data_IF_527500644134
#
_entry.id   IF_527500644134
#
_cell.length_a   1.000
_cell.length_b   1.000
_cell.length_c   1.000
_cell.angle_alpha   90.00
_cell.angle_beta   90.00
_cell.angle_gamma   90.00
#
_symmetry.space_group_name_H-M   'P 1'
#
loop_
_entity.id
_entity.type
_entity.pdbx_description
1 polymer ?
#
# COMPACT_ATOMS: atom_id res chain seq x y z
N UNK A 1 -36.91 -11.90 -1.43
CA UNK A 1 -36.38 -13.60 -1.66
C UNK A 1 -37.60 -14.64 -2.09
N UNK A 2 -38.64 -13.24 -1.91
CA UNK A 2 -40.65 -13.94 -2.62
C UNK A 2 -40.40 -13.77 -4.23
N UNK A 3 -39.68 -13.62 -5.04
CA UNK A 3 -39.43 -13.94 -6.70
C UNK A 3 -38.59 -14.77 -7.04
N UNK A 4 -38.56 -16.15 -6.57
CA UNK A 4 -37.75 -17.17 -7.11
C UNK A 4 -39.17 -18.10 -7.31
N UNK A 5 -38.80 -18.25 -8.45
CA UNK A 5 -39.84 -19.43 -9.30
C UNK A 5 -39.40 -20.70 -9.13
N UNK A 6 -39.74 -21.24 -7.72
CA UNK A 6 -39.33 -22.82 -7.64
C UNK A 6 -39.79 -24.01 -8.46
N UNK A 7 -40.47 -23.69 -9.52
CA UNK A 7 -40.83 -24.71 -10.55
C UNK A 7 -39.26 -24.81 -11.68
N UNK A 8 -38.94 -24.16 -11.43
CA UNK A 8 -37.84 -24.34 -12.33
C UNK A 8 -36.56 -25.73 -11.84
N UNK A 9 -36.50 -25.87 -10.69
CA UNK A 9 -36.20 -27.44 -10.09
C UNK A 9 -36.81 -28.34 -10.32
N UNK A 10 -38.07 -28.50 -11.11
CA UNK A 10 -38.95 -29.29 -11.42
C UNK A 10 -38.62 -30.06 -12.93
N UNK A 11 -37.74 -30.06 -13.45
CA UNK A 11 -36.86 -30.56 -14.47
C UNK A 11 -36.79 -32.16 -14.55
N UNK A 12 -37.27 -32.38 -15.15
CA UNK A 12 -36.82 -33.92 -15.15
C UNK A 12 -35.45 -34.20 -15.80
N UNK A 13 -35.08 -33.37 -17.02
CA UNK A 13 -33.41 -33.52 -17.55
C UNK A 13 -32.38 -33.06 -16.11
N UNK A 14 -31.37 -33.91 -15.88
CA UNK A 14 -30.58 -33.81 -15.23
C UNK A 14 -30.05 -32.71 -15.54
N UNK A 15 -29.50 -32.28 -16.44
CA UNK A 15 -28.78 -31.28 -16.99
C UNK A 15 -29.15 -30.25 -17.08
N UNK A 16 -30.64 -29.65 -17.22
CA UNK A 16 -30.98 -28.86 -16.98
C UNK A 16 -31.21 -28.44 -15.37
N UNK A 17 -31.69 -29.37 -14.95
CA UNK A 17 -32.24 -29.20 -13.19
C UNK A 17 -30.48 -28.81 -12.68
N UNK A 18 -29.45 -29.29 -12.72
CA UNK A 18 -27.86 -28.68 -12.63
C UNK A 18 -28.01 -27.24 -13.03
N UNK A 19 -28.00 -26.71 -14.36
CA UNK A 19 -27.92 -25.31 -14.42
C UNK A 19 -28.72 -24.53 -13.55
N UNK A 20 -29.80 -24.94 -13.43
CA UNK A 20 -30.96 -24.29 -12.82
C UNK A 20 -30.28 -23.60 -11.39
N UNK A 21 -29.55 -24.86 -10.46
CA UNK A 21 -29.18 -24.68 -9.30
C UNK A 21 -28.42 -24.24 -9.05
N UNK A 22 -27.00 -24.08 -10.51
CA UNK A 22 -25.62 -23.69 -10.14
C UNK A 22 -26.48 -22.37 -10.54
N UNK A 23 -26.92 -21.81 -11.54
CA UNK A 23 -27.50 -20.18 -11.72
C UNK A 23 -28.35 -19.76 -10.47
N UNK A 24 -29.16 -20.70 -9.88
CA UNK A 24 -30.14 -19.97 -8.60
C UNK A 24 -28.95 -19.44 -7.06
N UNK A 25 -27.98 -20.75 -7.29
CA UNK A 25 -26.94 -20.50 -6.30
C UNK A 25 -26.13 -19.24 -6.33
N UNK A 26 -25.21 -19.10 -7.67
CA UNK A 26 -23.94 -18.07 -8.08
C UNK A 26 -25.15 -16.64 -8.21
N UNK A 27 -26.82 -16.46 -8.23
CA UNK A 27 -27.50 -15.61 -7.74
C UNK A 27 -27.60 -14.83 -6.57
N UNK A 28 -27.92 -15.87 -5.86
CA UNK A 28 -28.19 -15.69 -3.87
C UNK A 28 -26.12 -15.37 -3.83
N UNK A 29 -25.37 -16.02 -4.31
CA UNK A 29 -23.79 -15.36 -4.06
C UNK A 29 -23.87 -13.80 -4.20
N UNK A 30 -24.29 -13.62 -5.26
CA UNK A 30 -24.34 -12.19 -5.96
C UNK A 30 -25.19 -11.24 -5.25
N UNK A 31 -26.16 -11.41 -4.69
CA UNK A 31 -27.24 -10.87 -3.79
C UNK A 31 -26.74 -10.55 -2.33
N UNK A 32 -26.33 -11.64 -1.98
CA UNK A 32 -25.83 -11.78 -0.75
C UNK A 32 -24.47 -11.68 0.10
N UNK A 33 -23.66 -11.41 -1.32
CA UNK A 33 -22.65 -11.24 -1.12
C UNK A 33 -21.99 -9.77 -1.64
N UNK A 34 -21.73 -8.26 -0.65
CA UNK A 34 -21.63 -7.31 -1.33
C UNK A 34 -19.99 -7.41 -2.31
N UNK A 35 -20.18 -7.09 -2.87
CA UNK A 35 -19.24 -6.76 -3.89
C UNK A 35 -18.16 -5.27 -3.37
N UNK A 36 -17.03 -5.36 -2.86
CA UNK A 36 -16.16 -4.51 -2.30
C UNK A 36 -15.04 -3.99 -3.42
N UNK A 37 -15.28 -3.05 -3.62
CA UNK A 37 -14.15 -2.38 -4.63
C UNK A 37 -13.00 -2.09 -3.77
N UNK A 38 -11.78 -2.93 -4.16
CA UNK A 38 -10.54 -2.77 -3.20
C UNK A 38 -9.63 -1.98 -4.26
N UNK A 39 -9.22 -0.39 -4.00
CA UNK A 39 -8.85 0.50 -4.17
C UNK A 39 -7.35 -0.19 -3.93
N UNK A 40 -6.37 -0.21 -5.08
CA UNK A 40 -4.88 -0.56 -5.20
C UNK A 40 -4.13 0.68 -5.05
N UNK A 41 -3.63 0.97 -4.20
CA UNK A 41 -2.52 2.19 -4.49
C UNK A 41 -1.55 2.19 -5.11
N UNK A 42 -0.79 3.26 -5.47
CA UNK A 42 0.53 3.05 -6.07
C UNK A 42 1.84 3.28 -4.77
N UNK A 43 1.45 2.82 -3.80
CA UNK A 43 2.18 2.93 -2.52
C UNK A 43 2.36 1.67 -2.76
N UNK A 44 2.98 0.76 -3.50
CA UNK A 44 3.40 -0.77 -3.72
C UNK A 44 4.88 -0.32 -2.87
N UNK A 45 5.26 -0.80 -1.65
CA UNK A 45 6.55 -0.56 -1.45
C UNK A 45 7.50 -0.95 -2.93
N UNK A 46 8.48 0.12 -2.63
CA UNK A 46 9.19 -0.48 -3.91
C UNK A 46 10.54 -0.78 -4.10
N UNK A 47 10.00 -2.12 -3.01
CA UNK A 47 10.80 -3.52 -3.16
C UNK A 47 9.74 -4.39 -3.09
N UNK A 48 8.67 -4.02 -3.07
CA UNK A 48 7.94 -5.48 -3.52
C UNK A 48 7.74 -5.23 -5.35
N UNK A 49 8.72 -6.43 -5.48
CA UNK A 49 8.81 -6.55 -6.88
C UNK A 49 7.55 -7.85 -7.74
N UNK A 50 8.00 -8.74 -8.87
CA UNK A 50 7.30 -9.62 -9.53
C UNK A 50 7.25 -10.93 -8.68
N UNK A 51 8.90 -11.32 -8.35
CA UNK A 51 9.32 -12.49 -7.29
C UNK A 51 8.78 -12.83 -6.33
N UNK A 52 8.76 -11.49 -5.12
CA UNK A 52 8.14 -11.45 -4.13
C UNK A 52 6.19 -11.93 -4.36
N UNK A 53 6.18 -11.27 -5.31
CA UNK A 53 4.02 -11.85 -5.39
C UNK A 53 4.31 -12.91 -6.07
N UNK A 54 5.23 -13.96 -6.63
CA UNK A 54 5.73 -14.81 -6.83
C UNK A 54 5.23 -15.74 -6.04
N UNK A 55 6.73 -15.49 -4.88
CA UNK A 55 6.51 -15.74 -3.27
C UNK A 55 5.62 -16.45 -2.83
N UNK A 56 5.04 -14.97 -2.74
CA UNK A 56 3.36 -14.70 -1.89
C UNK A 56 2.18 -15.56 -2.81
N UNK A 57 1.85 -16.06 -3.88
CA UNK A 57 1.34 -16.84 -4.75
C UNK A 57 1.56 -18.51 -4.45
N UNK A 58 3.16 -18.95 -4.50
CA UNK A 58 3.51 -19.81 -3.84
C UNK A 58 3.13 -20.12 -2.41
N UNK A 59 3.35 -19.73 -1.66
CA UNK A 59 3.08 -19.77 -0.24
C UNK A 59 0.87 -19.93 0.25
N UNK A 60 0.56 -19.24 -0.59
CA UNK A 60 -0.77 -19.49 -0.73
C UNK A 60 -1.47 -20.56 -1.61
N UNK A 61 -0.63 -21.06 -2.49
CA UNK A 61 -1.23 -22.29 -3.27
C UNK A 61 -0.86 -23.46 -2.03
N UNK A 62 0.33 -23.57 -1.56
CA UNK A 62 1.04 -24.87 -0.67
C UNK A 62 -0.06 -24.26 0.95
N UNK A 63 -0.24 -23.28 1.13
CA UNK A 63 -1.43 -23.40 2.26
C UNK A 63 -2.85 -23.72 2.21
N UNK A 64 -3.58 -23.71 0.86
CA UNK A 64 -4.24 -24.16 -0.01
C UNK A 64 -4.10 -25.66 -0.40
N UNK A 65 -3.29 -26.23 -0.16
CA UNK A 65 -2.69 -27.72 -0.40
C UNK A 65 -2.36 -28.38 1.41
N UNK A 66 -2.72 -27.83 1.89
CA UNK A 66 -2.79 -28.59 2.93
C UNK A 66 -1.71 -29.16 3.54
N UNK A 67 -0.72 -28.89 3.15
CA UNK A 67 1.13 -29.48 3.27
C UNK A 67 1.72 -28.51 3.78
N UNK A 68 2.24 -28.76 5.20
CA UNK A 68 2.81 -28.37 6.01
C UNK A 68 4.03 -27.90 5.72
N UNK A 69 4.80 -28.96 5.35
CA UNK A 69 6.11 -29.04 4.92
C UNK A 69 6.46 -27.83 4.00
N UNK A 70 5.61 -28.39 2.79
CA UNK A 70 5.64 -27.18 1.79
C UNK A 70 5.11 -25.48 1.82
N UNK A 71 4.42 -25.30 3.16
CA UNK A 71 3.81 -24.43 3.21
C UNK A 71 4.70 -23.75 4.10
N UNK A 72 5.45 -24.98 5.24
CA UNK A 72 6.68 -24.32 5.56
C UNK A 72 8.01 -23.61 4.91
N UNK A 73 8.38 -24.31 3.80
CA UNK A 73 9.29 -24.16 2.87
C UNK A 73 9.12 -22.56 2.12
N UNK A 74 7.46 -22.68 1.58
CA UNK A 74 7.47 -21.40 0.76
C UNK A 74 7.20 -19.91 1.79
N UNK A 75 7.12 -20.55 2.86
CA UNK A 75 7.00 -19.42 4.19
C UNK A 75 8.38 -18.36 4.55
N UNK A 76 9.23 -19.85 4.34
CA UNK A 76 10.52 -19.55 4.84
C UNK A 76 11.23 -18.30 3.36
N UNK A 77 10.75 -19.04 2.32
CA UNK A 77 11.43 -18.60 1.06
C UNK A 77 10.84 -16.81 0.90
N UNK A 78 9.83 -16.90 1.28
CA UNK A 78 9.09 -15.86 1.29
C UNK A 78 9.91 -14.59 1.93
N UNK A 79 10.38 -14.59 3.18
CA UNK A 79 10.68 -14.09 4.04
C UNK A 79 12.08 -13.91 3.75
N UNK A 80 12.93 -14.74 3.08
CA UNK A 80 14.12 -14.83 2.92
C UNK A 80 14.33 -13.51 1.67
N UNK A 81 13.30 -13.54 0.28
CA UNK A 81 12.63 -12.70 -0.67
C UNK A 81 12.61 -11.56 0.05
N UNK A 82 11.71 -11.38 1.02
CA UNK A 82 11.40 -9.85 1.35
C UNK A 82 12.78 -9.59 2.18
N UNK A 83 13.30 -10.13 2.69
CA UNK A 83 14.54 -9.34 3.54
C UNK A 83 15.50 -8.88 2.53
N UNK A 84 15.90 -9.76 1.37
CA UNK A 84 17.17 -9.75 0.40
C UNK A 84 16.82 -8.38 -0.56
N UNK A 85 15.08 -8.13 -0.58
CA UNK A 85 14.75 -7.29 -1.89
C UNK A 85 14.56 -5.76 -1.24
N UNK A 86 14.53 -5.80 0.48
CA UNK A 86 14.40 -5.32 1.39
C UNK A 86 16.55 -4.45 1.29
N UNK A 87 17.00 -5.48 1.73
CA UNK A 87 18.79 -5.02 1.24
C UNK A 87 19.39 -4.21 0.10
N UNK A 88 18.25 -5.01 -1.15
CA UNK A 88 18.95 -4.29 -2.31
C UNK A 88 18.47 -3.27 -2.63
N UNK A 89 17.65 -2.93 -2.06
CA UNK A 89 16.55 -1.64 -2.02
C UNK A 89 17.21 -0.54 -1.06
N UNK A 90 17.46 -1.01 0.12
CA UNK A 90 18.43 -0.27 0.89
C UNK A 90 20.00 0.28 0.47
N UNK A 91 20.61 -0.68 -0.44
CA UNK A 91 22.18 -0.53 -1.30
C UNK A 91 21.42 0.86 -2.05
N UNK A 92 20.57 0.33 -2.75
CA UNK A 92 20.59 0.88 -4.07
C UNK A 92 19.98 2.43 -3.71
N UNK A 93 19.31 2.82 -2.66
CA UNK A 93 19.37 4.08 -2.13
C UNK A 93 20.23 5.04 -1.36
N UNK A 94 21.17 4.10 -0.81
CA UNK A 94 22.86 4.48 -0.08
C UNK A 94 23.65 5.12 -1.51
N UNK A 95 23.42 3.89 -2.63
CA UNK A 95 24.52 4.64 -3.44
C UNK A 95 24.34 5.71 -3.98
N UNK A 96 23.20 6.52 -3.87
CA UNK A 96 23.00 7.91 -4.54
C UNK A 96 23.49 8.90 -3.33
N UNK A 97 23.50 8.68 -2.37
CA UNK A 97 24.42 9.17 -1.56
C UNK A 97 25.97 9.02 -1.05
N UNK A 98 26.58 8.04 -1.68
CA UNK A 98 27.75 7.90 -1.56
C UNK A 98 28.43 8.47 -2.37
N UNK A 99 29.71 9.31 -2.05
CA UNK A 99 30.25 10.20 -2.78
C UNK A 99 31.48 9.52 -3.54
N UNK A 100 31.93 9.29 -4.72
CA UNK A 100 32.90 8.70 -5.18
C UNK A 100 34.04 9.21 -4.27
N UNK A 101 35.30 8.03 -3.85
CA UNK A 101 36.43 8.99 -3.24
C UNK A 101 37.01 9.53 -4.19
N UNK A 102 37.78 11.04 -4.02
CA UNK A 102 38.38 11.81 -4.67
C UNK A 102 38.22 12.95 -5.07
N UNK A 103 36.33 13.38 -5.35
CA UNK A 103 36.27 14.37 -5.87
C UNK A 103 35.05 15.15 -5.27
N UNK A 104 35.17 16.75 -4.74
CA UNK A 104 34.98 17.54 -4.20
C UNK A 104 33.53 17.95 -5.10
N UNK A 105 32.28 16.67 -5.03
CA UNK A 105 31.27 17.41 -5.42
C UNK A 105 30.17 16.56 -4.74
N UNK A 106 29.33 16.91 -3.85
CA UNK A 106 28.31 16.48 -2.82
C UNK A 106 26.99 16.95 -4.75
N UNK A 107 26.67 15.58 -5.20
CA UNK A 107 25.94 15.75 -6.40
C UNK A 107 24.93 16.25 -5.59
N UNK A 108 24.06 17.45 -4.88
CA UNK A 108 22.91 17.41 -4.19
C UNK A 108 21.53 17.34 -5.54
N UNK A 109 21.64 17.24 -6.70
CA UNK A 109 20.52 16.66 -7.50
C UNK A 109 20.56 15.02 -7.21
N UNK A 110 21.69 14.31 -7.10
CA UNK A 110 21.39 12.63 -6.26
C UNK A 110 20.57 12.80 -5.12
N UNK A 111 21.35 13.67 -4.31
CA UNK A 111 20.40 13.45 -2.87
C UNK A 111 18.61 14.10 -3.30
N UNK A 112 18.77 14.91 -4.06
CA UNK A 112 17.21 15.27 -4.12
C UNK A 112 16.41 14.53 -4.92
N UNK A 113 17.16 13.59 -5.55
CA UNK A 113 16.37 12.19 -6.31
C UNK A 113 16.05 10.87 -5.16
N UNK A 114 17.22 10.78 -3.96
CA UNK A 114 17.07 10.00 -3.27
C UNK A 114 16.00 10.28 -2.34
N UNK A 115 15.57 11.85 -1.87
CA UNK A 115 14.39 11.87 -0.53
C UNK A 115 13.23 12.26 -1.67
N UNK A 116 13.27 12.50 -3.15
CA UNK A 116 11.82 12.19 -3.48
C UNK A 116 11.45 10.92 -3.72
N UNK A 117 12.63 9.71 -4.32
CA UNK A 117 11.84 8.17 -4.15
C UNK A 117 11.68 7.81 -3.03
N UNK A 118 12.14 8.29 -1.43
CA UNK A 118 11.84 8.07 -0.09
C UNK A 118 10.02 8.45 -0.12
N UNK A 119 10.00 9.60 -0.24
CA UNK A 119 8.49 10.81 -0.14
C UNK A 119 7.48 10.09 -1.35
N UNK A 120 7.65 9.46 -2.32
CA UNK A 120 7.14 9.35 -3.79
C UNK A 120 6.57 10.61 -4.09
N UNK A 121 7.56 11.86 -3.54
CA UNK A 121 7.00 12.79 -4.58
C UNK A 121 7.82 12.76 -6.29
N UNK A 122 6.53 12.70 -7.04
CA UNK A 122 6.80 12.47 -8.28
C UNK A 122 7.65 13.87 -8.85
N UNK A 123 7.77 14.69 -8.29
CA UNK A 123 8.00 16.08 -8.75
C UNK A 123 6.66 16.92 -9.11
N UNK A 124 6.61 18.12 -8.27
CA UNK A 124 5.52 19.29 -8.71
C UNK A 124 4.87 18.53 -10.04
N UNK A 125 3.94 18.22 -10.11
CA UNK A 125 3.08 18.50 -11.06
C UNK A 125 3.10 19.89 -10.92
N UNK A 126 3.64 20.79 -12.57
CA UNK A 126 3.51 21.79 -12.61
C UNK A 126 1.99 22.51 -11.65
N UNK A 127 2.01 22.96 -10.95
CA UNK A 127 0.80 22.94 -9.79
C UNK A 127 0.55 23.78 -8.98
N UNK A 128 0.22 25.02 -9.19
CA UNK A 128 0.28 26.45 -8.70
C UNK A 128 1.77 26.69 -8.35
N UNK A 129 2.48 27.02 -8.51
CA UNK A 129 3.38 28.43 -8.67
C UNK A 129 2.84 29.64 -8.16
N UNK A 130 2.33 29.64 -6.75
CA UNK A 130 1.73 30.58 -6.65
C UNK A 130 2.27 31.83 -6.70
N UNK A 131 2.14 32.74 -7.60
CA UNK A 131 2.52 34.42 -8.33
C UNK A 131 3.01 35.47 -7.20
N UNK A 132 2.14 35.01 -6.46
CA UNK A 132 1.77 36.50 -5.61
C UNK A 132 3.35 36.74 -5.38
N UNK A 133 4.10 37.95 -5.27
CA UNK A 133 5.18 37.86 -5.00
C UNK A 133 4.96 38.22 -3.72
N UNK A 134 4.38 38.44 -2.73
CA UNK A 134 4.29 38.51 -0.95
C UNK A 134 4.61 37.03 -0.88
N UNK A 135 4.18 35.83 -1.49
CA UNK A 135 3.78 34.53 -0.80
C UNK A 135 4.93 34.08 -0.04
N UNK A 136 6.39 34.84 -0.92
CA UNK A 136 7.70 33.96 0.31
C UNK A 136 7.88 34.73 1.45
N UNK A 137 7.26 36.12 1.79
CA UNK A 137 7.64 36.99 2.63
C UNK A 137 6.58 35.88 3.92
N UNK A 138 5.21 35.81 3.72
CA UNK A 138 4.62 35.15 4.53
C UNK A 138 4.84 33.73 4.88
N UNK A 139 5.37 32.89 4.06
CA UNK A 139 5.88 31.77 4.33
C UNK A 139 7.62 32.21 5.65
N UNK A 140 7.96 33.16 5.04
CA UNK A 140 9.34 33.25 6.02
C UNK A 140 8.46 33.78 7.80
N UNK A 141 7.79 34.55 7.57
CA UNK A 141 6.55 34.80 8.79
C UNK A 141 6.39 33.68 9.03
N UNK A 142 5.88 32.82 8.45
CA UNK A 142 5.41 31.76 8.88
C UNK A 142 6.01 30.31 9.78
N UNK A 143 7.32 30.19 9.13
CA UNK A 143 8.51 29.66 9.77
C UNK A 143 9.55 30.24 10.65
N UNK A 144 8.86 31.57 10.51
CA UNK A 144 9.73 32.23 10.92
C UNK A 144 9.75 32.30 12.53
N UNK A 145 8.60 31.76 12.87
CA UNK A 145 7.87 32.16 14.42
C UNK A 145 9.03 31.74 15.53
N UNK A 146 9.79 30.50 15.35
CA UNK A 146 10.33 29.69 16.64
C UNK A 146 11.58 30.87 16.86
N UNK A 147 11.87 32.33 16.36
CA UNK A 147 12.84 33.21 17.04
C UNK A 147 11.72 34.49 17.57
N UNK A 148 10.57 34.09 17.26
CA UNK A 148 9.63 35.43 18.04
C UNK A 148 9.63 34.80 19.55
N UNK A 149 10.11 35.30 20.71
CA UNK A 149 9.92 35.00 22.19
C UNK A 149 8.30 34.70 22.03
N UNK A 150 8.22 33.47 22.83
CA UNK A 150 6.85 32.50 22.70
C UNK A 150 6.02 33.31 23.60
N UNK A 151 5.72 34.39 23.83
CA UNK A 151 4.41 34.89 24.69
C UNK A 151 3.17 34.06 24.54
N UNK A 152 2.71 33.21 23.83
CA UNK A 152 2.00 32.39 24.19
C UNK A 152 1.62 31.42 24.86
N UNK A 153 0.84 32.15 25.91
CA UNK A 153 1.20 31.14 27.52
C UNK A 153 0.66 29.77 26.89
N UNK A 154 1.31 28.72 27.00
CA UNK A 154 1.47 26.81 27.00
C UNK A 154 0.07 26.25 27.37
N UNK A 155 -1.21 26.44 26.07
CA UNK A 155 -2.06 25.52 25.82
C UNK A 155 -1.76 24.16 26.55
N UNK A 156 -2.32 23.94 27.79
CA UNK A 156 -1.96 22.27 28.29
C UNK A 156 -2.34 21.27 27.48
N UNK A 157 -1.75 20.37 26.93
CA UNK A 157 -2.27 19.26 26.05
C UNK A 157 -3.60 18.53 26.84
N UNK A 158 -5.03 18.54 26.11
CA UNK A 158 -5.79 17.39 26.34
C UNK A 158 -5.26 16.28 26.91
N UNK A 159 -5.88 15.73 27.77
CA UNK A 159 -5.55 14.18 28.25
C UNK A 159 -6.21 13.25 27.30
N UNK A 160 -5.08 12.35 26.86
CA UNK A 160 -5.16 11.53 25.76
C UNK A 160 -5.91 10.13 26.52
N UNK A 161 -7.02 10.24 26.07
CA UNK A 161 -7.82 8.63 25.92
C UNK A 161 -7.46 7.83 25.29
N UNK A 162 -6.86 6.61 26.15
CA UNK A 162 -6.43 5.92 24.96
C UNK A 162 -7.77 4.81 24.69
N UNK A 163 -7.77 5.08 23.45
CA UNK A 163 -9.01 4.21 22.67
C UNK A 163 -8.19 2.46 22.50
N UNK A 164 -8.54 1.45 23.52
CA UNK A 164 -7.85 0.33 23.06
C UNK A 164 -8.35 0.01 21.66
N UNK A 165 -8.08 -0.56 20.56
CA UNK A 165 -8.92 -0.87 19.66
C UNK A 165 -8.18 -2.65 19.98
N UNK A 166 -9.71 -3.23 19.83
CA UNK A 166 -9.22 -5.02 19.82
C UNK A 166 -9.35 -5.33 17.94
N UNK A 167 -8.26 -5.93 18.18
CA UNK A 167 -8.49 -7.24 16.81
C UNK A 167 -9.00 -8.30 17.20
#
# INVERSE_FOLDING_TARGET
MELTDWSIFKNPDLDVYASHVIGYTNRLVDECIPAKLVRSFPNCKPWMNSDIRSKQREQCTAFKSGNTELYRMAKYDLRRAIKTAKKDYKNKLESQYGGGGGSNSSNSRRMWKGLRALTNDKGSLAGVINTDPSHPDELNTFYACFERENTMPALKPPPTQRTTHYC
#
